data_IF_651640980947
#
_entry.id   IF_651640980947
#
_cell.length_a   1.000
_cell.length_b   1.000
_cell.length_c   1.000
_cell.angle_alpha   90.00
_cell.angle_beta   90.00
_cell.angle_gamma   90.00
#
_symmetry.space_group_name_H-M   'P 1'
#
loop_
_entity.id
_entity.type
_entity.pdbx_description
1 polymer ?
#
# COMPACT_ATOMS: atom_id res chain seq x y z
N UNK A 1 35.78 12.32 14.92
CA UNK A 1 35.73 11.58 13.35
C UNK A 1 35.09 12.64 12.42
N UNK A 2 35.22 12.94 11.32
CA UNK A 2 34.31 14.24 11.02
C UNK A 2 34.23 13.25 9.40
N UNK A 3 34.55 11.95 9.05
CA UNK A 3 34.21 11.58 7.84
C UNK A 3 33.13 12.05 7.35
N UNK A 4 32.14 11.80 8.02
CA UNK A 4 31.00 11.84 7.30
C UNK A 4 30.30 13.16 6.67
N UNK A 5 30.95 14.58 7.48
CA UNK A 5 30.91 15.88 6.99
C UNK A 5 31.66 16.03 5.74
N UNK A 6 32.77 15.61 5.49
CA UNK A 6 33.86 16.16 4.78
C UNK A 6 34.07 15.55 3.31
N UNK A 7 33.05 14.78 3.13
CA UNK A 7 32.71 14.52 1.70
C UNK A 7 31.61 14.09 2.08
N UNK A 8 30.71 15.33 0.41
CA UNK A 8 29.44 15.31 0.25
C UNK A 8 28.50 13.92 0.56
N UNK A 9 27.79 13.56 -0.07
CA UNK A 9 26.57 12.84 -0.32
C UNK A 9 27.46 11.94 -1.18
N UNK A 10 28.49 12.18 -1.95
CA UNK A 10 29.65 12.35 -3.22
C UNK A 10 30.56 12.93 -2.65
N UNK A 11 31.70 12.06 -2.16
CA UNK A 11 33.36 12.50 -1.84
C UNK A 11 33.96 11.69 -2.89
N UNK A 12 35.28 12.62 -3.50
CA UNK A 12 36.03 12.19 -4.27
C UNK A 12 37.35 11.56 -3.53
N UNK A 13 37.95 10.53 -2.55
CA UNK A 13 38.84 10.43 -1.93
C UNK A 13 40.21 9.55 -3.09
N UNK A 14 41.08 9.73 -3.81
CA UNK A 14 42.14 9.68 -4.26
C UNK A 14 41.37 8.95 -5.75
N UNK A 15 40.55 9.96 -6.26
CA UNK A 15 39.82 9.75 -7.60
C UNK A 15 38.77 8.60 -7.45
N UNK A 16 38.32 8.08 -6.36
CA UNK A 16 37.31 7.17 -6.33
C UNK A 16 36.23 8.29 -5.57
N UNK A 17 34.77 8.15 -6.13
CA UNK A 17 33.60 8.94 -5.57
C UNK A 17 33.29 7.79 -4.49
N UNK A 18 33.15 8.36 -3.19
CA UNK A 18 32.04 7.95 -2.44
C UNK A 18 30.89 8.50 -1.85
N UNK A 19 30.01 7.45 -1.61
CA UNK A 19 29.05 7.95 -0.93
C UNK A 19 28.42 7.93 0.44
N UNK A 20 27.85 9.07 1.26
CA UNK A 20 28.17 8.85 2.52
C UNK A 20 26.63 8.59 3.16
N UNK A 21 26.45 7.47 3.22
CA UNK A 21 24.88 6.90 3.57
C UNK A 21 24.34 7.42 4.69
N UNK A 22 25.59 7.84 5.77
CA UNK A 22 24.87 8.46 6.84
C UNK A 22 24.35 9.58 7.15
N UNK A 23 25.13 10.81 6.09
CA UNK A 23 24.38 12.06 5.92
C UNK A 23 22.92 12.04 5.48
N UNK A 24 22.64 10.62 3.99
CA UNK A 24 21.27 10.86 3.61
C UNK A 24 20.28 10.58 4.89
N UNK A 25 20.63 9.49 5.80
CA UNK A 25 19.96 8.62 6.87
C UNK A 25 19.43 9.67 7.66
N UNK A 26 20.28 10.61 8.06
CA UNK A 26 20.30 11.72 8.89
C UNK A 26 19.38 13.03 8.40
N UNK A 27 19.27 13.32 7.23
CA UNK A 27 18.98 14.84 6.55
C UNK A 27 18.27 14.59 5.35
N UNK A 28 17.92 13.37 4.71
CA UNK A 28 17.08 13.44 3.70
C UNK A 28 15.41 13.11 3.73
N UNK A 29 14.85 12.88 4.60
CA UNK A 29 13.36 13.50 5.17
C UNK A 29 13.00 11.92 5.53
N UNK A 30 12.27 11.28 5.89
CA UNK A 30 10.97 10.58 6.52
C UNK A 30 9.79 10.05 5.75
N UNK A 31 10.03 8.59 5.27
CA UNK A 31 8.83 8.29 4.98
C UNK A 31 7.76 7.49 6.18
N UNK A 32 6.85 7.87 6.16
CA UNK A 32 6.00 6.70 7.41
C UNK A 32 4.84 6.52 6.22
N UNK A 33 4.71 5.05 6.50
CA UNK A 33 3.60 4.10 5.93
C UNK A 33 3.04 3.68 7.31
N UNK A 34 1.64 3.86 7.32
CA UNK A 34 0.37 3.48 8.23
C UNK A 34 -0.48 2.57 7.27
N UNK A 35 -0.61 1.20 7.52
CA UNK A 35 -1.10 -0.29 6.89
C UNK A 35 -2.16 -0.42 7.69
N UNK A 36 -3.41 -0.38 7.50
CA UNK A 36 -4.59 -1.02 8.02
C UNK A 36 -5.54 -1.61 7.49
N UNK A 37 -5.30 -3.33 8.06
CA UNK A 37 -5.85 -4.18 7.54
C UNK A 37 -6.94 -4.68 8.27
N UNK A 38 -7.94 -4.84 7.81
CA UNK A 38 -9.61 -5.19 8.53
C UNK A 38 -10.36 -6.36 8.04
N UNK A 39 -10.68 -7.30 8.06
CA UNK A 39 -11.56 -8.62 7.42
C UNK A 39 -12.55 -8.69 8.66
N UNK A 40 -13.49 -8.40 7.94
CA UNK A 40 -15.06 -9.22 8.53
C UNK A 40 -15.85 -10.41 7.81
N UNK A 41 -16.22 -11.22 8.35
CA UNK A 41 -16.08 -12.73 7.77
C UNK A 41 -17.85 -12.90 8.06
N UNK A 42 -18.75 -13.20 7.75
CA UNK A 42 -20.05 -14.37 8.41
C UNK A 42 -20.23 -15.32 7.76
N UNK A 43 -20.63 -16.31 8.42
CA UNK A 43 -20.72 -17.90 7.80
C UNK A 43 -22.44 -18.04 8.64
N UNK A 44 -22.65 -18.60 7.08
CA UNK A 44 -24.46 -19.04 7.70
C UNK A 44 -24.57 -20.43 7.06
N UNK A 45 -25.01 -21.70 8.33
CA UNK A 45 -25.55 -22.60 7.78
C UNK A 45 -26.49 -23.17 8.26
N UNK A 46 -27.53 -23.75 7.31
CA UNK A 46 -28.86 -24.18 7.45
C UNK A 46 -29.32 -25.07 7.29
N UNK A 47 -29.76 -25.82 7.67
CA UNK A 47 -30.38 -27.36 7.50
C UNK A 47 -31.90 -27.59 7.46
N UNK A 48 -32.23 -26.93 5.72
CA UNK A 48 -33.51 -26.87 5.29
C UNK A 48 -34.79 -28.26 5.50
N UNK A 49 -33.90 -29.49 5.02
CA UNK A 49 -34.74 -30.72 4.78
C UNK A 49 -33.53 -31.62 5.51
N UNK A 50 -34.12 -32.86 6.21
CA UNK A 50 -33.08 -34.14 5.92
C UNK A 50 -32.30 -34.28 4.53
N UNK A 51 -30.98 -34.20 4.79
CA UNK A 51 -30.14 -34.08 3.89
C UNK A 51 -29.42 -33.00 2.78
N UNK A 52 -30.34 -32.15 2.63
CA UNK A 52 -30.11 -30.76 2.75
C UNK A 52 -29.68 -29.51 3.21
N UNK A 53 -28.15 -29.03 3.16
CA UNK A 53 -27.64 -27.84 3.99
C UNK A 53 -27.41 -26.92 2.50
N UNK A 54 -27.86 -25.54 3.33
CA UNK A 54 -28.00 -24.27 2.72
C UNK A 54 -26.43 -23.72 3.76
N UNK A 55 -25.64 -23.51 2.97
CA UNK A 55 -24.19 -22.49 3.40
C UNK A 55 -23.90 -21.05 2.66
N UNK A 56 -23.55 -20.27 3.30
CA UNK A 56 -23.61 -18.96 2.74
C UNK A 56 -22.38 -18.18 3.36
N UNK A 57 -21.39 -17.72 2.85
CA UNK A 57 -20.08 -17.44 2.98
C UNK A 57 -20.21 -15.77 2.74
N UNK A 58 -19.59 -14.76 3.48
CA UNK A 58 -19.75 -13.17 3.26
C UNK A 58 -18.16 -12.77 3.70
N UNK A 59 -16.94 -12.57 2.92
CA UNK A 59 -16.25 -12.03 3.53
C UNK A 59 -16.12 -10.64 2.75
N UNK A 60 -15.71 -9.63 3.91
CA UNK A 60 -15.47 -8.34 3.47
C UNK A 60 -14.00 -8.08 4.08
N UNK A 61 -13.32 -7.17 3.23
CA UNK A 61 -11.93 -6.70 3.48
C UNK A 61 -12.00 -5.26 3.15
N UNK A 62 -11.09 -4.83 4.06
CA UNK A 62 -10.72 -3.34 3.89
C UNK A 62 -9.02 -3.20 4.53
N UNK A 63 -8.27 -2.72 2.95
CA UNK A 63 -7.37 -2.20 3.60
C UNK A 63 -7.11 -0.63 2.78
N UNK A 64 -6.61 0.28 4.13
CA UNK A 64 -6.17 1.61 4.26
C UNK A 64 -4.80 1.87 4.23
N UNK A 65 -3.89 2.38 3.54
CA UNK A 65 -2.91 2.57 3.66
C UNK A 65 -2.20 3.55 3.28
N UNK A 66 -1.71 4.37 3.98
CA UNK A 66 -1.32 6.19 3.81
C UNK A 66 -0.12 6.30 4.29
N UNK A 67 0.84 6.69 2.88
CA UNK A 67 2.08 7.34 2.89
C UNK A 67 2.03 8.82 2.90
N UNK A 68 3.10 9.05 4.30
CA UNK A 68 3.85 10.55 4.08
C UNK A 68 4.84 10.37 3.89
N UNK A 69 5.55 11.33 2.68
CA UNK A 69 6.75 11.04 1.88
C UNK A 69 6.98 12.52 2.50
N UNK A 70 8.35 12.57 3.27
CA UNK A 70 9.48 13.68 2.80
C UNK A 70 10.82 14.03 2.44
N UNK A 71 10.92 15.02 1.42
CA UNK A 71 12.14 15.22 0.75
C UNK A 71 12.74 16.50 1.45
N UNK A 72 13.94 15.98 1.90
CA UNK A 72 15.11 17.07 2.37
C UNK A 72 16.30 17.22 1.78
N UNK A 73 16.95 18.38 1.40
CA UNK A 73 18.20 17.94 0.99
C UNK A 73 19.19 17.73 1.67
N UNK A 74 19.95 17.07 1.55
CA UNK A 74 21.31 16.74 2.64
C UNK A 74 22.30 17.65 2.01
N UNK A 75 23.04 18.19 3.23
CA UNK A 75 23.92 19.23 3.28
C UNK A 75 25.06 18.55 3.93
N UNK A 76 26.16 18.93 3.17
CA UNK A 76 27.63 18.13 3.26
C UNK A 76 28.59 19.37 2.82
N UNK A 77 29.90 19.03 3.35
CA UNK A 77 30.82 19.93 3.31
C UNK A 77 32.03 19.10 2.72
N UNK A 78 32.92 20.00 1.49
CA UNK A 78 34.09 19.18 0.83
C UNK A 78 35.31 19.41 1.76
N UNK A 79 36.20 18.70 1.48
CA UNK A 79 37.31 18.58 2.02
C UNK A 79 38.07 20.37 2.33
N UNK A 80 37.71 21.30 1.41
CA UNK A 80 38.29 22.56 1.34
C UNK A 80 37.25 23.28 2.33
N UNK A 81 35.99 23.17 2.75
CA UNK A 81 34.89 23.13 3.87
C UNK A 81 34.04 24.73 2.61
N UNK A 82 33.87 24.17 1.80
CA UNK A 82 32.58 24.12 0.66
C UNK A 82 31.57 23.36 1.10
N UNK A 83 30.63 24.51 1.44
CA UNK A 83 29.00 23.74 1.74
C UNK A 83 28.62 23.50 0.27
N UNK A 84 28.29 21.90 0.39
CA UNK A 84 27.43 21.40 -0.62
C UNK A 84 26.15 21.25 -0.49
N UNK A 85 24.84 21.14 -1.50
CA UNK A 85 23.85 21.34 -1.26
C UNK A 85 23.23 20.03 -2.26
N UNK A 86 23.17 18.80 -1.83
CA UNK A 86 22.90 17.75 -2.94
C UNK A 86 20.92 17.57 -2.60
N UNK A 87 20.39 17.44 -3.69
CA UNK A 87 18.89 17.21 -4.20
C UNK A 87 18.64 15.54 -3.68
N UNK A 88 17.72 15.32 -2.60
CA UNK A 88 17.72 13.48 -2.96
C UNK A 88 17.08 13.51 -4.37
N UNK A 89 17.55 11.95 -4.29
CA UNK A 89 16.73 11.56 -5.48
C UNK A 89 15.69 11.89 -5.50
N UNK A 90 14.27 11.66 -4.66
CA UNK A 90 13.23 12.03 -4.39
C UNK A 90 12.91 13.98 -4.06
N UNK A 91 13.96 14.55 -3.75
CA UNK A 91 13.61 15.96 -4.25
C UNK A 91 14.29 16.78 -5.12
N UNK A 92 13.94 15.95 -6.00
CA UNK A 92 14.21 16.80 -7.64
C UNK A 92 15.18 17.17 -7.68
N UNK A 93 15.08 18.26 -9.02
CA UNK A 93 16.98 18.28 -9.64
C UNK A 93 17.56 18.99 -8.52
N UNK A 94 17.17 20.23 -7.84
CA UNK A 94 17.59 21.42 -7.72
C UNK A 94 17.26 21.47 -5.95
N UNK A 95 17.30 20.47 -5.11
CA UNK A 95 17.68 20.35 -3.91
C UNK A 95 16.39 21.08 -3.34
N UNK A 96 14.89 20.70 -3.85
CA UNK A 96 13.96 21.23 -3.59
C UNK A 96 13.05 20.29 -2.34
N UNK A 97 12.62 21.31 -1.06
CA UNK A 97 12.16 20.89 -0.04
C UNK A 97 10.93 20.20 -0.70
N UNK A 98 10.37 19.02 0.00
CA UNK A 98 8.77 18.56 -0.87
C UNK A 98 7.96 17.79 0.68
N UNK A 99 6.62 17.73 0.48
CA UNK A 99 5.52 16.40 0.98
C UNK A 99 5.13 16.26 0.10
N UNK A 100 5.20 14.83 0.29
CA UNK A 100 3.86 13.67 -0.35
C UNK A 100 3.40 13.15 0.50
N UNK A 101 2.06 12.74 -0.10
CA UNK A 101 1.17 11.96 0.82
C UNK A 101 0.27 11.05 -0.17
N UNK A 102 0.44 9.74 -0.11
CA UNK A 102 -0.07 8.91 -1.00
C UNK A 102 -1.50 8.54 0.25
N UNK A 103 -2.86 8.09 -0.78
CA UNK A 103 -3.68 7.43 0.55
C UNK A 103 -4.55 6.27 -0.74
N UNK A 104 -4.42 5.07 -0.34
CA UNK A 104 -4.69 3.76 -1.04
C UNK A 104 -6.16 3.51 -0.33
N UNK A 105 -6.96 3.01 -0.52
CA UNK A 105 -8.22 2.11 -0.01
C UNK A 105 -8.24 1.28 -1.21
N UNK A 106 -8.25 0.03 -0.47
CA UNK A 106 -8.67 -0.92 -1.50
C UNK A 106 -9.53 -1.84 -0.71
N UNK A 107 -10.72 -2.01 -1.22
CA UNK A 107 -11.99 -2.89 -0.45
C UNK A 107 -12.40 -4.03 -1.28
N UNK A 108 -12.57 -5.37 -0.69
CA UNK A 108 -12.89 -6.37 -1.47
C UNK A 108 -14.00 -6.77 -0.47
N UNK A 109 -15.05 -7.94 -1.23
CA UNK A 109 -16.02 -8.42 -1.24
C UNK A 109 -15.91 -10.18 -1.64
N UNK A 110 -16.40 -10.92 -0.89
CA UNK A 110 -16.44 -12.31 -1.61
C UNK A 110 -17.99 -12.82 -1.03
N UNK A 111 -18.54 -13.37 -1.86
CA UNK A 111 -19.85 -14.00 -0.83
C UNK A 111 -19.94 -15.56 -2.21
N UNK A 112 -19.96 -16.30 -1.21
CA UNK A 112 -20.29 -17.62 -1.70
C UNK A 112 -21.74 -18.40 -1.18
N UNK A 113 -22.54 -18.95 -1.85
CA UNK A 113 -23.53 -19.61 -1.65
C UNK A 113 -24.02 -20.87 -2.21
N UNK A 114 -23.79 -21.93 -1.60
CA UNK A 114 -24.18 -23.92 -2.09
C UNK A 114 -24.94 -24.09 -1.02
N UNK A 115 -25.27 -24.94 -1.92
CA UNK A 115 -26.27 -26.07 -1.51
C UNK A 115 -25.70 -27.34 -1.87
N UNK A 116 -25.68 -28.11 -0.53
CA UNK A 116 -25.58 -29.90 -0.59
C UNK A 116 -26.64 -30.71 -0.38
N UNK A 117 -26.83 -31.50 -1.07
CA UNK A 117 -27.70 -32.46 -1.23
C UNK A 117 -27.39 -33.94 -0.69
N UNK A 118 -27.62 -34.61 0.64
CA UNK A 118 -27.14 -36.04 0.54
C UNK A 118 -28.05 -37.00 0.46
N UNK A 119 -28.32 -38.10 -0.30
CA UNK A 119 -29.23 -38.83 -0.91
C UNK A 119 -28.68 -39.94 -0.93
N UNK A 120 -29.17 -40.81 0.66
CA UNK A 120 -29.09 -42.55 0.39
C UNK A 120 -30.14 -43.33 -0.14
N UNK A 121 -29.68 -44.25 -1.19
CA UNK A 121 -30.99 -44.72 -1.82
C UNK A 121 -30.32 -46.26 -1.39
N UNK A 122 -31.24 -47.58 -1.53
CA UNK A 122 -31.39 -48.41 -1.09
C UNK A 122 -30.56 -49.43 0.03
N UNK A 123 -29.55 -48.36 1.23
CA UNK A 123 -28.87 -48.55 2.04
C UNK A 123 -26.71 -48.45 1.70
N UNK A 124 -27.01 -48.77 0.10
CA UNK A 124 -25.53 -48.86 -0.27
C UNK A 124 -25.26 -48.11 -0.86
N UNK A 125 -26.08 -47.43 -1.62
CA UNK A 125 -25.53 -46.04 -2.49
C UNK A 125 -25.90 -44.63 -1.63
N UNK A 126 -24.73 -43.85 -1.71
CA UNK A 126 -24.80 -42.90 -1.22
C UNK A 126 -24.16 -41.49 -2.32
N UNK A 127 -25.10 -40.74 -2.48
CA UNK A 127 -24.82 -39.61 -3.18
C UNK A 127 -24.77 -38.19 -2.36
N UNK A 128 -23.97 -37.43 -3.43
CA UNK A 128 -23.53 -36.45 -2.76
C UNK A 128 -23.59 -35.17 -3.62
N UNK A 129 -24.53 -34.15 -3.67
CA UNK A 129 -24.67 -33.12 -5.32
C UNK A 129 -24.50 -32.04 -3.51
N UNK A 130 -23.59 -31.19 -4.82
CA UNK A 130 -23.36 -30.28 -4.42
C UNK A 130 -23.81 -28.97 -5.95
N UNK A 131 -24.34 -27.88 -5.68
CA UNK A 131 -24.26 -26.73 -6.42
C UNK A 131 -24.18 -25.20 -5.81
N UNK A 132 -23.74 -23.99 -6.45
CA UNK A 132 -23.12 -23.07 -5.60
C UNK A 132 -23.28 -22.01 -6.73
N UNK A 133 -22.88 -21.00 -6.26
CA UNK A 133 -22.09 -19.67 -6.66
C UNK A 133 -21.12 -19.07 -6.02
N UNK A 134 -20.18 -18.35 -6.96
CA UNK A 134 -19.69 -17.45 -5.72
C UNK A 134 -19.78 -16.31 -6.43
N UNK A 135 -19.38 -15.03 -5.79
CA UNK A 135 -19.41 -13.52 -6.52
C UNK A 135 -18.23 -12.72 -5.49
N UNK A 136 -17.04 -11.94 -6.26
CA UNK A 136 -16.27 -11.51 -5.74
C UNK A 136 -15.87 -9.69 -6.76
N UNK A 137 -16.17 -9.09 -5.61
CA UNK A 137 -15.76 -7.67 -6.19
C UNK A 137 -14.90 -6.93 -5.48
N UNK A 138 -14.52 -6.31 -6.11
CA UNK A 138 -13.23 -5.35 -5.74
C UNK A 138 -12.94 -4.06 -5.94
N UNK A 139 -12.68 -2.77 -5.13
CA UNK A 139 -12.15 -1.71 -5.36
C UNK A 139 -11.44 -0.81 -4.84
N UNK A 140 -10.36 -0.63 -5.73
CA UNK A 140 -9.03 0.13 -5.31
C UNK A 140 -9.11 1.51 -5.75
N UNK A 141 -9.16 2.64 -4.89
CA UNK A 141 -8.80 3.94 -4.86
C UNK A 141 -7.15 4.11 -4.18
N UNK A 142 -7.13 5.25 -5.13
CA UNK A 142 -5.31 5.89 -5.09
C UNK A 142 -5.57 7.25 -5.37
N UNK A 143 -5.22 8.01 -4.10
CA UNK A 143 -5.02 9.80 -4.07
C UNK A 143 -3.79 9.83 -3.65
N UNK A 144 -2.96 10.74 -4.36
CA UNK A 144 -1.80 11.74 -3.66
C UNK A 144 -1.94 13.02 -4.31
N UNK A 145 -1.20 13.18 -3.35
CA UNK A 145 -0.71 14.86 -3.43
C UNK A 145 0.89 15.35 -2.99
N UNK A 146 1.67 16.29 -3.75
CA UNK A 146 2.32 16.53 -3.90
C UNK A 146 3.20 18.11 -3.81
N UNK A 147 3.70 18.90 -2.87
CA UNK A 147 4.03 20.28 -2.59
C UNK A 147 5.52 20.24 -2.17
N UNK A 148 5.80 21.13 -3.41
CA UNK A 148 7.28 21.57 -2.94
C UNK A 148 7.53 22.70 -2.17
N UNK A 149 8.83 23.26 -1.56
CA UNK A 149 9.51 25.00 -1.68
C UNK A 149 8.63 24.41 -0.26
N UNK A 150 9.26 23.75 1.37
CA UNK A 150 8.69 23.54 2.86
C UNK A 150 9.67 24.71 3.10
N UNK A 151 8.20 25.72 4.05
CA UNK A 151 9.19 26.20 4.75
C UNK A 151 9.76 26.26 5.77
N UNK A 152 9.89 25.40 6.65
CA UNK A 152 10.18 24.55 8.10
C UNK A 152 10.43 23.15 7.37
N UNK A 153 11.95 22.78 7.33
CA UNK A 153 12.13 21.52 7.29
C UNK A 153 11.46 20.32 8.57
N UNK A 154 11.32 20.95 9.64
CA UNK A 154 10.84 19.87 10.73
C UNK A 154 9.32 20.23 11.17
N UNK A 155 8.87 20.89 10.33
CA UNK A 155 7.44 21.09 10.35
C UNK A 155 6.75 20.92 8.61
N UNK A 156 6.92 19.57 7.93
CA UNK A 156 6.46 18.99 6.47
C UNK A 156 5.23 19.03 6.54
N UNK A 157 4.44 20.06 6.38
CA UNK A 157 3.10 20.32 5.99
C UNK A 157 2.94 20.79 4.89
N UNK A 158 1.65 20.43 3.86
CA UNK A 158 1.30 21.11 2.84
C UNK A 158 1.12 22.52 2.77
N UNK A 159 0.30 22.54 4.37
CA UNK A 159 -0.06 24.70 3.97
C UNK A 159 0.99 25.30 4.64
N UNK A 160 1.65 24.39 5.11
CA UNK A 160 3.40 25.60 4.81
C UNK A 160 4.62 25.07 4.00
N UNK A 161 3.81 24.58 2.46
CA UNK A 161 4.89 24.30 1.53
C UNK A 161 4.33 25.16 0.41
N UNK A 162 5.18 26.50 -0.42
CA UNK A 162 4.70 27.53 -1.10
C UNK A 162 5.46 27.37 -2.31
N UNK A 163 5.94 26.15 -3.17
CA UNK A 163 6.30 25.92 -4.59
C UNK A 163 5.13 25.27 -5.30
N UNK A 164 5.45 24.50 -6.07
CA UNK A 164 4.58 23.61 -7.42
C UNK A 164 3.96 22.43 -6.45
N UNK A 165 2.23 22.38 -6.70
CA UNK A 165 1.80 21.35 -6.07
C UNK A 165 1.37 20.27 -7.86
N UNK A 166 1.27 19.57 -7.53
CA UNK A 166 0.74 18.34 -8.48
C UNK A 166 0.01 17.43 -7.60
N UNK A 167 -1.14 16.65 -7.66
CA UNK A 167 -2.31 16.06 -7.79
C UNK A 167 -2.76 14.93 -8.51
N UNK A 168 -2.72 13.96 -8.08
CA UNK A 168 -3.27 13.13 -9.15
C UNK A 168 -3.87 11.65 -8.27
N UNK A 169 -4.68 10.63 -9.27
CA UNK A 169 -5.79 9.75 -8.15
C UNK A 169 -5.81 8.48 -9.38
N UNK A 170 -6.10 7.63 -9.18
CA UNK A 170 -6.86 6.29 -9.58
C UNK A 170 -7.72 5.63 -9.15
N UNK A 171 -8.81 5.01 -9.77
CA UNK A 171 -9.66 4.23 -9.30
C UNK A 171 -9.84 3.36 -10.39
N UNK A 172 -10.04 1.95 -9.51
CA UNK A 172 -10.25 0.80 -10.48
C UNK A 172 -11.03 0.29 -9.52
N UNK A 173 -12.26 -0.63 -10.30
CA UNK A 173 -13.18 -1.74 -9.82
C UNK A 173 -13.19 -2.88 -10.50
N UNK A 174 -13.64 -4.22 -10.31
CA UNK A 174 -13.16 -5.58 -11.16
C UNK A 174 -14.15 -6.13 -10.21
N UNK A 175 -14.94 -7.01 -10.64
CA UNK A 175 -15.67 -8.39 -10.04
C UNK A 175 -15.97 -9.15 -11.26
N UNK A 176 -15.91 -10.64 -10.32
CA UNK A 176 -16.29 -12.19 -11.04
C UNK A 176 -17.39 -12.62 -10.38
N UNK A 177 -17.84 -13.24 -11.28
CA UNK A 177 -18.79 -14.11 -10.66
C UNK A 177 -18.87 -15.90 -11.44
N UNK A 178 -19.31 -16.88 -10.69
CA UNK A 178 -18.95 -18.00 -11.18
C UNK A 178 -19.81 -18.89 -10.66
N UNK A 179 -20.37 -20.39 -11.02
CA UNK A 179 -21.28 -21.39 -11.07
C UNK A 179 -20.44 -22.43 -10.33
N UNK A 180 -20.59 -23.19 -9.33
CA UNK A 180 -19.93 -24.51 -9.28
C UNK A 180 -20.54 -25.49 -8.82
N UNK A 181 -20.71 -26.76 -9.42
CA UNK A 181 -21.66 -28.24 -9.07
C UNK A 181 -20.52 -29.04 -9.26
N UNK A 182 -20.67 -30.22 -8.55
CA UNK A 182 -20.09 -31.50 -8.16
C UNK A 182 -20.97 -32.50 -7.50
N UNK A 183 -20.89 -33.52 -8.26
CA UNK A 183 -21.88 -35.02 -7.92
C UNK A 183 -20.93 -36.08 -7.66
N UNK A 184 -20.95 -36.73 -6.38
CA UNK A 184 -19.83 -37.67 -5.98
C UNK A 184 -20.98 -39.39 -5.36
#
# INVERSE_FOLDING_TARGET
WRWGSFFGPYGTYQGIDMKNDIAYLKQAGDDKTNDSYTRIGAFLKATIIKGLTLNADYTFNINNKTTKSVGLPVICWNSWGGKLNTPTTAAGANGDTWVYQNSVRDNSYALNVFANYELTVAKDHHFNFMIGANAEEGEYQNHWSQRKGLLDDKLPEFNLATGDQTVGGTHNEWGTAGWFGRIN
#
